data_IF_536164080020
#
_entry.id   IF_536164080020
#
_cell.length_a   1.000
_cell.length_b   1.000
_cell.length_c   1.000
_cell.angle_alpha   90.00
_cell.angle_beta   90.00
_cell.angle_gamma   90.00
#
_symmetry.space_group_name_H-M   'P 1'
#
loop_
_entity.id
_entity.type
_entity.pdbx_description
1 polymer ?
#
# COMPACT_ATOMS: atom_id res chain seq x y z
N UNK A 1 16.58 1.72 -6.18
CA UNK A 1 16.90 1.61 -7.35
C UNK A 1 16.68 0.64 -7.98
N UNK A 2 16.56 -0.05 -8.95
CA UNK A 2 16.62 -1.15 -9.57
C UNK A 2 18.25 -1.71 -9.89
N UNK A 3 18.78 -1.99 -9.38
CA UNK A 3 20.21 -2.33 -10.04
C UNK A 3 20.26 -3.62 -10.08
N UNK A 4 19.42 -4.76 -10.61
CA UNK A 4 19.15 -5.78 -10.65
C UNK A 4 20.02 -7.20 -10.06
N UNK A 5 20.18 -6.55 -8.69
CA UNK A 5 20.47 -7.68 -7.57
C UNK A 5 18.88 -7.66 -6.87
N UNK A 6 19.20 -8.99 -6.36
CA UNK A 6 18.22 -9.66 -5.56
C UNK A 6 17.69 -8.72 -4.04
N UNK A 7 18.67 -8.20 -3.79
CA UNK A 7 18.42 -7.43 -2.64
C UNK A 7 17.54 -6.21 -2.98
N UNK A 8 17.83 -5.40 -4.16
CA UNK A 8 17.18 -4.20 -4.93
C UNK A 8 15.58 -4.90 -5.19
N UNK A 9 15.39 -6.23 -5.49
CA UNK A 9 14.04 -7.13 -5.91
C UNK A 9 13.61 -6.72 -4.43
N UNK A 10 14.16 -7.24 -3.47
CA UNK A 10 13.02 -7.42 -2.14
C UNK A 10 13.08 -5.97 -1.93
N UNK A 11 13.65 -5.12 -2.00
CA UNK A 11 13.46 -3.54 -1.48
C UNK A 11 12.58 -2.77 -2.21
N UNK A 12 12.50 -2.75 -3.58
CA UNK A 12 11.47 -2.10 -4.68
C UNK A 12 10.05 -3.40 -4.46
N UNK A 13 9.42 -4.42 -4.03
CA UNK A 13 8.75 -5.03 -3.65
C UNK A 13 7.59 -4.80 -2.93
N UNK A 14 8.63 -3.76 -1.71
CA UNK A 14 8.15 -3.10 -0.41
C UNK A 14 7.65 -1.88 -0.38
N UNK A 15 9.14 -1.46 -1.26
CA UNK A 15 8.52 -0.01 -1.32
C UNK A 15 7.07 0.43 -1.99
N UNK A 16 7.06 -0.19 -3.52
CA UNK A 16 6.39 -0.25 -4.53
C UNK A 16 4.46 -0.62 -4.20
N UNK A 17 5.55 -1.16 -2.77
CA UNK A 17 3.45 -1.95 -2.12
C UNK A 17 3.26 -0.61 -1.23
N UNK A 18 4.35 -0.67 -0.31
CA UNK A 18 3.99 0.47 0.64
C UNK A 18 4.02 2.39 0.33
N UNK A 19 4.82 2.42 -0.50
CA UNK A 19 4.44 3.74 -0.40
C UNK A 19 2.82 4.42 -0.94
N UNK A 20 2.05 3.81 -2.09
CA UNK A 20 1.17 3.82 -2.83
C UNK A 20 0.12 3.41 -1.70
N UNK A 21 0.22 2.27 -0.88
CA UNK A 21 -0.49 1.88 0.31
C UNK A 21 -0.79 2.94 0.98
N UNK A 22 -0.08 3.56 1.60
CA UNK A 22 -0.11 4.93 2.77
C UNK A 22 -0.64 5.75 1.89
N UNK A 23 -1.00 6.30 0.60
CA UNK A 23 -1.97 7.09 0.11
C UNK A 23 -3.12 6.27 0.35
N UNK A 24 -3.63 4.97 0.17
CA UNK A 24 -5.09 4.50 0.06
C UNK A 24 -4.86 4.58 1.46
N UNK A 25 -4.51 4.29 2.78
CA UNK A 25 -4.76 4.23 3.54
C UNK A 25 -4.83 5.91 4.11
N UNK A 26 -4.07 6.84 3.95
CA UNK A 26 -4.75 8.22 3.81
C UNK A 26 -5.91 8.83 3.53
N UNK A 27 -6.56 8.20 2.88
CA UNK A 27 -8.09 8.24 1.69
C UNK A 27 -9.08 7.67 2.42
N UNK A 28 -8.50 6.22 3.30
CA UNK A 28 -9.65 5.37 3.73
C UNK A 28 -9.67 6.05 5.16
N UNK A 29 -8.87 6.84 5.44
CA UNK A 29 -8.74 7.38 6.81
C UNK A 29 -9.59 8.26 7.11
N UNK A 30 -9.80 9.57 5.63
CA UNK A 30 -10.26 10.77 5.56
C UNK A 30 -12.07 9.97 5.27
N UNK A 31 -12.24 8.80 5.37
CA UNK A 31 -13.64 8.86 5.16
C UNK A 31 -14.14 8.50 3.11
N UNK A 32 -12.99 8.53 2.01
CA UNK A 32 -13.48 7.81 0.68
C UNK A 32 -13.75 6.69 0.55
N UNK A 33 -14.91 5.93 0.37
CA UNK A 33 -15.06 4.55 -0.03
C UNK A 33 -14.59 4.28 -0.74
N UNK A 34 -14.38 5.17 -2.05
CA UNK A 34 -13.48 4.18 -3.05
C UNK A 34 -11.79 3.80 -2.83
N UNK A 35 -11.33 4.91 -1.74
CA UNK A 35 -10.14 4.26 -0.84
C UNK A 35 -10.11 2.71 0.21
N UNK A 36 -10.95 3.30 0.83
CA UNK A 36 -11.93 1.63 1.35
C UNK A 36 -11.95 0.31 0.92
N UNK A 37 -12.58 0.90 -0.45
CA UNK A 37 -12.75 -0.70 -1.46
C UNK A 37 -11.67 -1.34 -2.43
N UNK A 38 -10.78 -0.33 -2.26
CA UNK A 38 -9.30 -0.38 -3.19
C UNK A 38 -8.51 -1.15 -1.64
N UNK A 39 -8.61 -0.66 -0.23
CA UNK A 39 -7.79 -1.45 0.90
C UNK A 39 -8.61 -2.90 0.66
N UNK A 40 -9.69 -3.41 1.09
CA UNK A 40 -9.74 -4.36 0.63
C UNK A 40 -9.54 -5.18 -0.36
N UNK A 41 -10.03 -4.90 -1.54
CA UNK A 41 -9.70 -5.68 -2.60
C UNK A 41 -8.17 -5.80 -2.73
N UNK A 42 -7.25 -5.37 -1.80
CA UNK A 42 -5.93 -5.25 -2.39
C UNK A 42 -5.48 -5.57 -0.52
N UNK A 43 -6.00 -6.23 0.03
CA UNK A 43 -5.41 -6.58 1.06
C UNK A 43 -4.85 -5.83 2.04
N UNK A 44 -5.06 -4.72 2.28
CA UNK A 44 -4.28 -3.50 2.96
C UNK A 44 -4.82 -3.85 4.49
N UNK A 45 -3.49 -3.86 5.07
CA UNK A 45 -4.30 -4.11 7.05
C UNK A 45 -4.32 -2.62 7.34
N UNK A 46 -5.43 -2.42 7.58
CA UNK A 46 -5.63 -0.93 8.35
C UNK A 46 -6.27 -1.10 9.52
N UNK A 47 -6.06 -1.42 10.87
CA UNK A 47 -6.73 -1.89 11.84
C UNK A 47 -7.30 -0.75 12.70
N UNK A 48 -7.93 -0.18 12.64
CA UNK A 48 -8.42 1.22 12.65
C UNK A 48 -9.90 1.40 11.61
N UNK A 49 -10.06 0.90 10.44
CA UNK A 49 -10.84 1.07 9.10
C UNK A 49 -11.74 0.25 8.93
N UNK A 50 -10.97 -1.44 8.80
CA UNK A 50 -11.13 -2.27 8.48
C UNK A 50 -11.86 -3.78 9.19
#
# INVERSE_FOLDING_TARGET
VADGTDAAAKRIERVLWNDPGTGVMRHADAGYQIAIDCAKEKGLDLPAIL
#
